data_IF_123373735942
#
_entry.id   IF_123373735942
#
_cell.length_a   1.000
_cell.length_b   1.000
_cell.length_c   1.000
_cell.angle_alpha   90.00
_cell.angle_beta   90.00
_cell.angle_gamma   90.00
#
_symmetry.space_group_name_H-M   'P 1'
#
loop_
_entity.id
_entity.type
_entity.pdbx_description
1 polymer ?
#
# COMPACT_ATOMS: atom_id res chain seq x y z
N UNK A 1 33.77 23.14 11.87
CA UNK A 1 32.84 22.55 10.91
C UNK A 1 32.51 23.54 9.99
N UNK A 2 32.12 24.76 10.29
CA UNK A 2 31.90 25.95 9.70
C UNK A 2 32.18 25.61 8.56
N UNK A 3 34.20 26.27 8.27
CA UNK A 3 34.75 26.70 7.67
C UNK A 3 34.99 25.66 6.27
N UNK A 4 34.45 24.35 6.53
CA UNK A 4 34.46 23.52 5.19
C UNK A 4 32.85 23.46 4.79
N UNK A 5 31.78 23.63 5.56
CA UNK A 5 30.53 24.07 4.41
C UNK A 5 30.52 25.31 3.97
N UNK A 6 31.13 26.22 4.48
CA UNK A 6 31.17 27.71 3.64
C UNK A 6 32.02 27.45 2.69
N UNK A 7 33.25 26.97 2.29
CA UNK A 7 33.92 26.08 1.11
C UNK A 7 33.02 25.62 0.45
N UNK A 8 32.06 24.85 0.62
CA UNK A 8 31.81 23.62 0.15
C UNK A 8 30.49 24.20 -0.65
N UNK A 9 30.02 25.02 0.15
CA UNK A 9 28.65 26.39 -0.64
C UNK A 9 28.88 27.04 -1.52
N UNK A 10 30.24 27.62 -1.64
CA UNK A 10 31.37 28.72 -2.62
C UNK A 10 31.54 27.68 -3.96
N UNK A 11 31.44 26.34 -3.57
CA UNK A 11 31.77 25.27 -4.63
C UNK A 11 30.92 25.36 -5.80
N UNK A 12 29.33 24.88 -4.79
CA UNK A 12 28.14 24.63 -5.28
C UNK A 12 26.94 25.47 -6.14
N UNK A 13 27.63 26.49 -5.44
CA UNK A 13 26.32 27.78 -5.24
C UNK A 13 25.83 27.86 -6.93
N UNK A 14 27.08 28.36 -7.50
CA UNK A 14 27.22 28.64 -9.09
C UNK A 14 26.04 27.76 -10.11
N UNK A 15 26.62 26.45 -9.33
CA UNK A 15 25.45 24.84 -9.89
C UNK A 15 24.38 25.51 -9.49
N UNK A 16 23.88 25.05 -8.29
CA UNK A 16 22.30 25.53 -7.43
C UNK A 16 21.90 26.52 -8.29
N UNK A 17 22.65 27.72 -8.51
CA UNK A 17 21.28 28.69 -8.69
C UNK A 17 21.47 28.68 -10.64
N UNK A 18 22.24 27.65 -11.02
CA UNK A 18 22.04 27.43 -12.59
C UNK A 18 21.08 26.42 -12.81
N UNK A 19 20.70 25.10 -11.72
CA UNK A 19 19.51 24.56 -12.10
C UNK A 19 18.48 25.17 -11.19
N UNK A 20 18.08 26.20 -10.22
CA UNK A 20 17.04 26.79 -10.02
C UNK A 20 16.59 27.68 -11.07
N UNK A 21 17.24 28.66 -11.70
CA UNK A 21 17.31 29.04 -13.31
C UNK A 21 16.73 28.19 -13.92
N UNK A 22 16.93 27.22 -14.31
CA UNK A 22 16.45 26.46 -15.37
C UNK A 22 15.29 25.49 -14.79
N UNK A 23 15.49 25.38 -13.47
CA UNK A 23 13.74 24.95 -13.05
C UNK A 23 12.65 26.00 -13.18
N UNK A 24 12.86 27.79 -13.20
CA UNK A 24 12.28 28.82 -13.26
C UNK A 24 11.66 28.97 -14.92
N UNK A 25 12.55 28.78 -15.71
CA UNK A 25 12.16 28.58 -17.02
C UNK A 25 11.89 27.92 -17.68
N UNK A 26 11.53 26.66 -17.12
CA UNK A 26 10.60 24.93 -17.52
C UNK A 26 9.49 25.78 -16.96
N UNK A 27 9.01 26.37 -15.96
CA UNK A 27 7.59 26.86 -15.76
C UNK A 27 7.30 27.85 -16.63
N UNK A 28 7.87 28.43 -17.54
CA UNK A 28 7.47 29.68 -18.55
C UNK A 28 6.14 29.04 -19.17
N UNK A 29 6.19 27.36 -19.27
CA UNK A 29 4.83 26.88 -20.57
C UNK A 29 3.79 26.55 -19.12
N UNK A 30 3.50 26.71 -18.25
CA UNK A 30 2.92 26.69 -16.69
C UNK A 30 1.58 27.51 -16.90
N UNK A 31 1.46 28.29 -17.65
CA UNK A 31 0.04 29.48 -18.14
C UNK A 31 -0.10 29.21 -19.31
N UNK A 32 0.85 28.73 -20.35
CA UNK A 32 0.18 28.45 -21.20
C UNK A 32 -0.66 27.14 -21.39
N UNK A 33 -0.20 26.19 -20.65
CA UNK A 33 -0.65 24.83 -20.30
C UNK A 33 -2.40 25.20 -19.33
N UNK A 34 -2.52 26.43 -18.54
CA UNK A 34 -3.50 26.63 -17.78
C UNK A 34 -4.29 27.53 -18.79
N UNK A 35 -3.71 28.00 -20.05
CA UNK A 35 -4.59 29.05 -20.59
C UNK A 35 -5.28 27.53 -21.74
N UNK A 36 -4.48 27.03 -22.65
CA UNK A 36 -5.12 25.93 -23.15
C UNK A 36 -6.70 25.17 -22.19
N UNK A 37 -6.46 24.70 -21.21
CA UNK A 37 -7.37 24.37 -20.21
C UNK A 37 -8.09 25.56 -19.84
N UNK A 38 -8.24 26.62 -19.98
CA UNK A 38 -9.60 27.59 -20.23
C UNK A 38 -10.01 27.66 -21.13
N UNK A 39 -9.41 27.09 -22.62
CA UNK A 39 -9.79 27.37 -23.91
C UNK A 39 -10.64 26.25 -24.02
N UNK A 40 -10.20 25.54 -23.36
CA UNK A 40 -11.16 23.60 -23.66
C UNK A 40 -12.12 23.92 -22.79
N UNK A 41 -12.07 24.91 -21.94
CA UNK A 41 -12.97 24.79 -21.04
C UNK A 41 -14.13 25.92 -21.38
N UNK A 42 -13.42 26.88 -22.52
CA UNK A 42 -14.39 27.71 -22.77
C UNK A 42 -15.35 27.11 -24.33
N UNK A 43 -15.22 26.01 -24.73
CA UNK A 43 -15.58 25.07 -25.94
C UNK A 43 -16.74 24.75 -25.68
N UNK A 44 -17.17 24.63 -24.24
CA UNK A 44 -18.69 24.04 -23.91
C UNK A 44 -18.33 22.26 -23.66
N UNK A 45 -17.05 21.56 -23.66
CA UNK A 45 -16.42 20.61 -23.07
C UNK A 45 -16.59 20.81 -21.49
N UNK A 46 -17.49 20.97 -20.97
CA UNK A 46 -17.34 20.37 -19.52
C UNK A 46 -16.54 19.21 -18.85
N UNK A 47 -15.39 19.80 -19.11
CA UNK A 47 -14.08 18.68 -18.40
C UNK A 47 -14.81 19.19 -16.94
N UNK A 48 -16.17 18.00 -16.18
CA UNK A 48 -16.00 18.11 -15.03
C UNK A 48 -14.46 18.07 -14.57
N UNK A 49 -13.86 19.09 -14.08
CA UNK A 49 -12.98 18.60 -13.14
C UNK A 49 -13.14 18.28 -11.89
N UNK A 50 -12.99 16.43 -11.58
CA UNK A 50 -13.48 15.91 -10.92
C UNK A 50 -12.89 16.60 -9.21
N UNK A 51 -13.50 17.14 -8.92
CA UNK A 51 -13.11 18.16 -7.43
C UNK A 51 -12.65 17.10 -6.61
N UNK A 52 -11.33 16.29 -6.82
CA UNK A 52 -10.84 15.14 -6.02
C UNK A 52 -11.03 15.51 -4.74
N UNK A 53 -11.68 14.85 -3.91
CA UNK A 53 -12.15 15.36 -2.24
C UNK A 53 -11.24 14.22 -1.25
N UNK A 54 -10.09 14.57 -1.06
CA UNK A 54 -9.21 13.82 -1.00
C UNK A 54 -10.33 12.93 0.73
N UNK A 55 -10.13 11.82 1.01
CA UNK A 55 -10.04 10.96 2.00
C UNK A 55 -9.48 10.47 2.77
N UNK A 56 -9.23 10.38 4.22
CA UNK A 56 -8.43 9.67 4.81
C UNK A 56 -8.78 8.63 5.63
N UNK A 57 -8.76 7.37 5.50
CA UNK A 57 -8.83 6.33 6.12
C UNK A 57 -8.17 5.90 7.62
N UNK A 58 -8.41 5.37 8.27
CA UNK A 58 -7.16 4.60 9.74
C UNK A 58 -7.78 3.42 9.75
N UNK A 59 -7.55 2.67 9.94
CA UNK A 59 -8.12 1.47 10.71
C UNK A 59 -6.75 1.69 11.95
N UNK A 60 -7.12 1.86 12.98
CA UNK A 60 -6.76 1.98 14.60
C UNK A 60 -5.77 0.79 15.09
N UNK A 61 -6.77 -0.48 14.75
CA UNK A 61 -6.17 -1.79 15.43
C UNK A 61 -4.90 -2.53 14.60
N UNK A 62 -4.68 -2.15 13.36
CA UNK A 62 -3.70 -3.37 12.94
C UNK A 62 -2.95 -2.15 11.94
N UNK A 63 -2.78 -0.72 12.37
CA UNK A 63 -2.30 0.59 11.38
C UNK A 63 -1.72 1.35 12.15
N UNK A 64 -1.64 0.95 13.58
CA UNK A 64 -0.66 1.78 14.33
C UNK A 64 0.45 1.68 14.58
N UNK A 65 1.43 2.59 14.78
CA UNK A 65 3.19 2.20 14.23
C UNK A 65 3.30 1.58 13.17
N UNK A 66 2.48 1.08 12.31
CA UNK A 66 3.01 0.96 10.24
C UNK A 66 2.89 1.72 9.33
N UNK A 67 3.30 1.26 8.56
CA UNK A 67 2.84 2.09 7.30
C UNK A 67 3.41 0.83 6.22
N UNK A 68 2.23 1.43 5.05
CA UNK A 68 2.20 0.73 3.98
C UNK A 68 3.41 0.48 2.81
N UNK A 69 3.21 -0.93 2.39
CA UNK A 69 4.99 -1.67 1.46
C UNK A 69 4.20 -1.41 0.31
N UNK A 70 3.28 -1.76 0.14
CA UNK A 70 2.71 -2.59 -1.26
C UNK A 70 0.76 -1.90 -1.22
N UNK A 71 0.25 -1.62 -2.24
CA UNK A 71 -1.14 -1.78 -2.51
C UNK A 71 -1.31 -2.15 -4.13
N UNK A 72 -2.14 -3.39 -3.64
CA UNK A 72 -2.74 -4.02 -4.81
C UNK A 72 -4.53 -4.07 -5.00
N UNK A 73 -4.89 -3.74 -6.28
CA UNK A 73 -6.51 -3.67 -6.27
C UNK A 73 -6.79 -5.34 -6.57
N UNK A 74 -7.70 -5.42 -6.23
CA UNK A 74 -8.62 -6.92 -6.54
C UNK A 74 -8.85 -7.09 -7.99
N UNK A 75 -7.97 -8.29 -8.67
CA UNK A 75 -8.67 -8.25 -10.18
C UNK A 75 -9.86 -8.01 -10.62
N UNK A 76 -11.07 -8.65 -10.26
CA UNK A 76 -11.99 -8.72 -10.54
C UNK A 76 -13.04 -7.47 -9.46
N UNK A 77 -13.13 -7.41 -8.29
CA UNK A 77 -13.43 -6.58 -7.64
C UNK A 77 -13.10 -5.31 -7.41
N UNK A 78 -12.86 -3.97 -8.11
CA UNK A 78 -12.24 -2.92 -8.12
C UNK A 78 -11.92 -2.16 -6.51
N UNK A 79 -12.82 -2.88 -5.84
CA UNK A 79 -13.04 -1.81 -4.62
C UNK A 79 -12.79 -2.51 -3.21
N UNK A 80 -12.25 -3.51 -3.81
CA UNK A 80 -11.22 -4.47 -2.50
C UNK A 80 -10.12 -4.10 -3.15
N UNK A 81 -9.35 -3.81 -2.20
CA UNK A 81 -7.74 -3.42 -2.23
C UNK A 81 -7.11 -3.91 -0.75
N UNK A 82 -5.88 -4.95 -1.55
CA UNK A 82 -4.98 -5.78 -0.51
C UNK A 82 -3.81 -4.33 -0.06
N UNK A 83 -3.29 -4.17 1.27
CA UNK A 83 -2.56 -3.19 1.62
C UNK A 83 -1.56 -4.41 2.61
N UNK A 84 -0.42 -4.33 2.64
CA UNK A 84 0.93 -5.07 2.75
C UNK A 84 1.11 -3.87 4.16
N UNK A 85 1.31 -4.09 5.46
CA UNK A 85 1.73 -3.44 6.11
C UNK A 85 3.24 -4.27 6.94
N UNK A 86 4.21 -2.90 7.32
CA UNK A 86 4.94 -2.50 7.88
C UNK A 86 5.47 -2.04 9.06
N UNK A 87 6.33 -2.73 9.96
CA UNK A 87 7.00 -1.48 10.73
C UNK A 87 7.46 -0.41 10.48
N UNK A 88 7.30 0.78 10.85
CA UNK A 88 7.15 2.29 10.66
C UNK A 88 8.38 2.62 11.57
N UNK A 89 9.76 1.80 11.24
CA UNK A 89 11.24 2.41 11.42
C UNK A 89 11.79 2.90 10.15
N UNK A 90 12.49 4.12 11.26
CA UNK A 90 13.83 5.10 10.19
C UNK A 90 14.67 3.86 9.90
N UNK A 91 15.43 4.38 8.48
CA UNK A 91 16.52 3.85 7.75
C UNK A 91 17.84 3.09 9.01
N UNK A 92 18.07 4.41 9.41
CA UNK A 92 19.05 3.87 10.96
C UNK A 92 18.63 2.74 11.32
N UNK A 93 17.22 2.67 12.36
CA UNK A 93 16.81 1.81 13.45
C UNK A 93 16.59 0.47 12.28
N UNK A 94 16.64 0.23 10.82
CA UNK A 94 15.69 -0.82 9.98
C UNK A 94 17.52 -1.47 10.16
N UNK A 95 18.60 -0.83 9.52
CA UNK A 95 19.84 -1.28 9.73
C UNK A 95 20.61 -1.84 10.59
N UNK A 96 19.95 -1.07 11.86
CA UNK A 96 20.63 -1.76 13.27
C UNK A 96 20.25 -2.99 13.20
N UNK A 97 18.36 -3.52 13.20
CA UNK A 97 18.00 -4.71 13.33
C UNK A 97 18.28 -5.52 11.93
N UNK A 98 18.95 -5.49 11.62
CA UNK A 98 18.87 -6.41 10.20
C UNK A 98 19.00 -8.00 10.95
N UNK A 99 18.11 -8.77 10.12
CA UNK A 99 18.49 -9.97 10.48
C UNK A 99 16.97 -10.06 11.33
N UNK A 100 16.37 -8.94 12.12
CA UNK A 100 15.41 -9.63 12.87
C UNK A 100 13.80 -9.81 12.00
N UNK A 101 12.86 -10.44 12.38
CA UNK A 101 11.68 -10.45 11.65
C UNK A 101 10.71 -9.69 12.94
N UNK A 102 9.83 -9.35 11.84
CA UNK A 102 8.78 -8.37 12.74
C UNK A 102 7.26 -9.02 11.87
N UNK A 103 6.27 -9.50 12.55
CA UNK A 103 5.09 -10.11 12.83
C UNK A 103 4.27 -8.69 11.75
N UNK A 104 3.70 -9.30 11.07
CA UNK A 104 3.01 -8.21 9.92
C UNK A 104 1.60 -8.67 9.41
N UNK A 105 0.71 -7.86 8.72
CA UNK A 105 -0.38 -8.25 8.74
C UNK A 105 -0.81 -8.03 6.89
N UNK A 106 -1.26 -8.25 6.05
CA UNK A 106 -1.57 -8.00 4.91
C UNK A 106 -3.30 -7.11 5.34
N UNK A 107 -4.02 -6.48 4.99
CA UNK A 107 -5.30 -5.77 5.05
C UNK A 107 -5.93 -5.83 3.97
N UNK A 108 -7.07 -6.62 3.90
CA UNK A 108 -8.12 -6.27 2.19
C UNK A 108 -9.24 -5.79 2.88
N UNK A 109 -9.12 -4.24 2.35
CA UNK A 109 -10.41 -3.44 2.45
C UNK A 109 -10.96 -3.48 1.57
N UNK A 110 -12.39 -3.26 1.58
CA UNK A 110 -13.50 -3.14 1.28
C UNK A 110 -13.95 -1.67 1.02
N UNK A 111 -13.97 -1.13 -0.50
CA UNK A 111 -14.24 0.72 -0.36
C UNK A 111 -15.47 0.42 -1.35
N UNK A 112 -16.59 -0.62 -1.44
CA UNK A 112 -17.76 -0.47 -1.90
C UNK A 112 -18.88 0.76 -1.85
N UNK A 113 -18.43 1.03 -0.42
CA UNK A 113 -19.50 2.29 -0.04
C UNK A 113 -18.93 3.51 0.10
N UNK A 114 -18.95 4.46 -0.21
CA UNK A 114 -18.63 5.78 -0.25
C UNK A 114 -17.98 6.59 0.98
N UNK A 115 -18.85 6.04 1.99
CA UNK A 115 -19.13 6.82 3.32
C UNK A 115 -18.20 5.63 4.04
N UNK A 116 -18.12 4.37 4.00
CA UNK A 116 -17.59 3.56 4.94
C UNK A 116 -16.84 2.54 4.85
N UNK A 117 -15.41 2.44 4.97
CA UNK A 117 -14.12 1.66 4.80
C UNK A 117 -14.54 0.33 5.62
N UNK A 118 -15.12 -0.97 5.21
CA UNK A 118 -14.94 -1.88 6.01
C UNK A 118 -13.47 -2.75 5.81
N UNK A 119 -12.95 -3.42 6.74
CA UNK A 119 -12.27 -4.09 6.56
C UNK A 119 -12.62 -5.89 6.65
N UNK A 120 -12.42 -6.28 5.42
CA UNK A 120 -12.64 -7.83 5.05
C UNK A 120 -12.05 -8.97 5.21
N UNK A 121 -10.05 -8.99 5.25
CA UNK A 121 -9.69 -9.81 5.31
C UNK A 121 -8.60 -9.18 6.35
N UNK A 122 -8.01 -10.39 7.20
CA UNK A 122 -6.87 -9.55 7.77
C UNK A 122 -6.05 -10.95 7.61
N UNK A 123 -5.05 -11.12 6.84
CA UNK A 123 -3.91 -11.50 6.75
C UNK A 123 -2.72 -11.67 7.65
N UNK A 124 -2.53 -12.72 8.93
CA UNK A 124 -1.34 -12.32 9.66
C UNK A 124 -0.52 -13.06 9.25
N UNK A 125 0.81 -12.44 9.43
CA UNK A 125 1.94 -12.90 8.67
C UNK A 125 3.42 -13.21 9.74
N UNK A 126 3.92 -13.89 10.11
CA UNK A 126 5.24 -13.99 11.37
C UNK A 126 6.43 -13.11 10.76
N UNK A 127 6.62 -12.70 9.45
CA UNK A 127 7.46 -12.03 8.69
C UNK A 127 7.01 -10.76 7.80
N UNK A 128 7.35 -9.27 7.93
CA UNK A 128 6.89 -8.44 7.11
C UNK A 128 6.86 -8.38 5.75
N UNK A 129 6.03 -8.35 4.77
CA UNK A 129 5.67 -8.77 3.65
C UNK A 129 6.17 -7.52 2.47
N UNK A 130 7.19 -7.58 1.90
CA UNK A 130 7.35 -6.42 0.66
C UNK A 130 6.81 -5.99 -0.13
N UNK A 131 6.13 -7.01 -0.78
CA UNK A 131 5.11 -6.89 -2.06
C UNK A 131 3.84 -8.18 -1.79
N UNK A 132 3.04 -7.52 -2.65
CA UNK A 132 2.00 -9.17 -2.53
C UNK A 132 1.22 -8.65 -4.20
N UNK A 133 1.07 -9.90 -4.44
CA UNK A 133 0.26 -10.03 -6.41
C UNK A 133 -0.75 -11.03 -5.98
N UNK A 134 -2.12 -10.56 -6.45
CA UNK A 134 -3.19 -11.57 -6.69
C UNK A 134 -2.96 -12.09 -8.14
N UNK A 135 -3.10 -13.43 -7.78
CA UNK A 135 -3.12 -14.42 -8.81
C UNK A 135 -3.99 -14.20 -10.06
N UNK A 136 -3.47 -13.90 -11.52
CA UNK A 136 -4.00 -13.10 -12.49
C UNK A 136 -5.38 -14.15 -12.85
N UNK A 137 -5.60 -15.12 -12.73
CA UNK A 137 -6.83 -16.15 -13.22
C UNK A 137 -7.48 -16.53 -12.09
N UNK A 138 -7.32 -16.74 -10.85
CA UNK A 138 -7.97 -17.02 -9.74
C UNK A 138 -7.69 -15.95 -8.68
N UNK A 139 -8.89 -14.98 -8.95
CA UNK A 139 -8.98 -13.45 -7.87
C UNK A 139 -8.82 -14.05 -6.27
N UNK A 140 -8.92 -15.19 -5.79
CA UNK A 140 -9.24 -15.76 -4.40
C UNK A 140 -7.77 -16.17 -4.00
N UNK A 141 -6.67 -16.01 -4.79
CA UNK A 141 -5.07 -16.53 -4.32
C UNK A 141 -4.27 -15.16 -4.47
N UNK A 142 -3.54 -14.99 -3.20
CA UNK A 142 -3.02 -13.91 -2.89
C UNK A 142 -1.97 -14.16 -2.38
N UNK A 143 -0.47 -13.65 -3.16
CA UNK A 143 0.76 -14.03 -3.08
C UNK A 143 1.77 -12.84 -2.26
N UNK A 144 2.39 -12.80 -1.22
CA UNK A 144 3.37 -11.95 -0.78
C UNK A 144 4.53 -12.45 -1.02
N UNK A 145 5.68 -11.91 -0.74
CA UNK A 145 6.88 -12.16 -0.66
C UNK A 145 7.82 -11.49 0.36
N UNK A 146 8.17 -11.99 1.21
CA UNK A 146 8.60 -11.58 2.48
C UNK A 146 9.93 -10.90 2.50
N UNK A 147 10.43 -9.90 3.33
CA UNK A 147 11.66 -9.28 3.81
C UNK A 147 12.54 -10.72 3.73
N UNK A 148 12.93 -11.85 4.29
CA UNK A 148 13.70 -12.85 4.63
C UNK A 148 13.82 -13.75 3.23
N UNK A 149 12.88 -13.46 2.17
CA UNK A 149 13.06 -14.07 0.78
C UNK A 149 12.13 -14.96 0.70
N UNK A 150 11.28 -15.73 1.69
CA UNK A 150 10.00 -16.60 1.71
C UNK A 150 8.80 -16.10 0.84
N UNK A 151 8.32 -16.65 0.24
CA UNK A 151 7.09 -16.52 -0.61
C UNK A 151 5.77 -17.30 0.51
N UNK A 152 4.87 -16.64 0.67
CA UNK A 152 3.22 -16.85 1.38
C UNK A 152 2.69 -16.73 0.39
N UNK A 153 1.70 -17.72 0.08
CA UNK A 153 0.41 -17.43 -0.81
C UNK A 153 -1.16 -18.37 0.60
N UNK A 154 -2.18 -17.03 0.21
CA UNK A 154 -3.08 -17.40 1.05
C UNK A 154 -4.45 -17.75 -0.21
N UNK A 155 -5.17 -18.33 -0.03
CA UNK A 155 -6.61 -18.82 -0.59
C UNK A 155 -7.72 -17.85 0.52
N UNK A 156 -8.43 -16.97 -0.18
CA UNK A 156 -8.89 -16.05 0.08
C UNK A 156 -10.33 -16.75 0.04
N UNK A 157 -10.86 -17.94 -0.41
CA UNK A 157 -11.99 -18.39 -0.29
C UNK A 157 -12.83 -18.78 0.84
N UNK A 158 -12.24 -18.86 1.99
CA UNK A 158 -12.21 -18.87 3.30
C UNK A 158 -13.17 -17.73 3.62
N UNK A 159 -14.36 -18.26 4.21
CA UNK A 159 -15.17 -16.82 5.18
C UNK A 159 -14.75 -16.42 6.29
N UNK A 160 -13.11 -17.14 6.87
CA UNK A 160 -12.56 -16.23 7.99
C UNK A 160 -12.16 -14.88 7.64
N UNK A 161 -12.80 -14.20 8.31
CA UNK A 161 -12.42 -12.61 8.56
C UNK A 161 -10.39 -12.51 8.74
N UNK A 162 -10.17 -13.34 10.03
CA UNK A 162 -8.74 -13.43 10.11
C UNK A 162 -8.22 -14.88 9.77
N UNK A 163 -6.92 -14.79 8.47
CA UNK A 163 -6.29 -15.58 8.24
C UNK A 163 -4.94 -15.75 8.60
N UNK A 164 -4.50 -16.67 9.28
CA UNK A 164 -2.80 -16.88 9.95
C UNK A 164 -2.13 -17.77 8.82
N UNK A 165 -0.87 -17.29 8.53
CA UNK A 165 0.10 -18.18 8.08
C UNK A 165 -0.06 -19.45 8.35
N UNK A 166 0.18 -20.60 7.89
CA UNK A 166 0.58 -21.99 8.26
C UNK A 166 -0.55 -22.68 8.88
N UNK A 167 -1.79 -21.97 9.21
CA UNK A 167 -2.98 -22.87 9.32
C UNK A 167 -3.58 -23.05 8.34
N UNK A 168 -3.89 -24.22 8.05
CA UNK A 168 -5.07 -25.23 7.02
C UNK A 168 -6.93 -24.55 7.90
N UNK A 169 -7.02 -23.93 6.88
CA UNK A 169 -8.62 -24.24 7.12
C UNK A 169 -9.03 -25.49 8.06
N UNK A 170 -9.47 -25.75 8.95
CA UNK A 170 -10.17 -26.67 9.63
C UNK A 170 -12.12 -26.84 9.05
N UNK A 171 -11.20 -27.43 7.14
CA UNK A 171 -12.49 -28.30 7.03
C UNK A 171 -12.94 -29.02 8.14
N UNK A 172 -14.36 -28.37 8.55
CA UNK A 172 -15.29 -29.21 9.43
C UNK A 172 -15.14 -30.44 9.18
N UNK A 173 -14.79 -31.56 10.07
CA UNK A 173 -15.36 -32.94 9.82
C UNK A 173 -16.11 -33.10 11.25
N UNK A 174 -17.51 -33.05 11.18
CA UNK A 174 -18.67 -33.06 11.59
C UNK A 174 -19.07 -34.26 11.37
N UNK A 175 -18.20 -35.74 11.58
CA UNK A 175 -18.13 -37.03 11.76
C UNK A 175 -19.35 -37.22 12.60
N UNK A 176 -20.45 -36.99 13.26
CA UNK A 176 -21.48 -37.73 14.00
C UNK A 176 -21.14 -39.58 13.97
N UNK A 177 -20.82 -39.07 15.21
CA UNK A 177 -20.80 -40.67 15.45
C UNK A 177 -21.85 -41.05 16.43
N UNK A 178 -22.83 -41.57 15.61
CA UNK A 178 -23.49 -42.54 16.69
C UNK A 178 -23.25 -43.70 17.13
N UNK A 179 -22.92 -43.63 18.15
CA UNK A 179 -22.68 -44.76 18.54
C UNK A 179 -23.83 -45.59 19.91
N UNK A 180 -24.37 -46.17 19.35
CA UNK A 180 -25.41 -47.35 19.91
C UNK A 180 -24.88 -47.64 20.77
N UNK A 181 -26.05 -48.19 21.82
CA UNK A 181 -26.00 -49.10 22.74
C UNK A 181 -25.98 -50.33 22.76
N UNK A 182 -24.72 -50.81 23.38
CA UNK A 182 -25.27 -52.27 24.38
C UNK A 182 -24.18 -52.73 25.54
#
# INVERSE_FOLDING_TARGET
MEEKLDKFIDRVAFRIEEALQSNEIINVFQDDFEMLADELAAQGGKINSVKMTPRTFSESEYCHLKRVSCIKFHPTKPHLVAMSMIEYLKFSERAAITGKSFDSNILIMNFSDSHIITLSHVLETPIEISSIEYHPENPNVLIGGCLNGQVICWDLTSMDHRITAGKKSSEGDDFGGDGDDF
#
